data_IF_643071686958
#
_entry.id   IF_643071686958
#
_cell.length_a   1.000
_cell.length_b   1.000
_cell.length_c   1.000
_cell.angle_alpha   90.00
_cell.angle_beta   90.00
_cell.angle_gamma   90.00
#
_symmetry.space_group_name_H-M   'P 1'
#
loop_
_entity.id
_entity.type
_entity.pdbx_description
1 polymer ?
#
# COMPACT_ATOMS: atom_id res chain seq x y z
N UNK A 1 -25.81 40.84 2.51
CA UNK A 1 -24.97 40.00 1.74
C UNK A 1 -23.94 38.64 2.43
N UNK A 2 -24.79 37.45 1.95
CA UNK A 2 -24.16 36.56 2.75
C UNK A 2 -22.88 36.33 2.17
N UNK A 3 -22.30 36.21 3.16
CA UNK A 3 -20.22 35.60 2.59
C UNK A 3 -20.37 34.27 1.60
N UNK A 4 -19.81 34.42 0.78
CA UNK A 4 -19.53 33.48 -0.26
C UNK A 4 -18.33 32.95 -0.01
N UNK A 5 -18.06 32.30 0.85
CA UNK A 5 -16.23 31.57 1.09
C UNK A 5 -17.18 30.50 1.16
N UNK A 6 -17.08 29.50 -0.31
CA UNK A 6 -17.76 28.58 -0.46
C UNK A 6 -16.15 27.83 -0.16
N UNK A 7 -16.04 27.13 0.52
CA UNK A 7 -14.56 25.84 0.58
C UNK A 7 -15.28 25.06 -0.07
N UNK A 8 -14.25 25.12 -1.22
CA UNK A 8 -13.99 23.95 -2.34
C UNK A 8 -14.17 22.84 -1.65
N UNK A 9 -15.27 22.35 -1.35
CA UNK A 9 -15.04 20.91 -1.17
C UNK A 9 -14.54 19.67 -1.81
N UNK A 10 -13.32 19.40 -1.00
CA UNK A 10 -12.25 18.36 -1.95
C UNK A 10 -12.77 17.06 -2.07
N UNK A 11 -13.29 16.52 -2.72
CA UNK A 11 -13.70 14.79 -2.86
C UNK A 11 -12.90 13.85 -3.80
N UNK A 12 -12.68 12.82 -3.26
CA UNK A 12 -11.39 11.74 -3.37
C UNK A 12 -12.12 10.25 -3.74
N UNK A 13 -11.24 9.60 -4.19
CA UNK A 13 -11.61 8.28 -4.65
C UNK A 13 -10.84 7.64 -3.90
N UNK A 14 -10.66 6.45 -3.09
CA UNK A 14 -10.33 5.35 -2.36
C UNK A 14 -10.76 4.13 -3.22
N UNK A 15 -9.61 3.07 -3.82
CA UNK A 15 -9.91 1.94 -4.42
C UNK A 15 -9.41 1.06 -3.36
N UNK A 16 -10.41 -0.17 -2.94
CA UNK A 16 -9.53 -1.57 -2.97
C UNK A 16 -9.47 -2.57 -4.02
N UNK A 17 -8.86 -2.66 -4.66
CA UNK A 17 -8.78 -4.29 -5.23
C UNK A 17 -8.05 -5.33 -5.20
N UNK A 18 -8.95 -5.81 -3.84
CA UNK A 18 -8.34 -7.41 -3.27
C UNK A 18 -8.60 -8.70 -4.05
N UNK A 19 -8.65 -9.52 -3.48
CA UNK A 19 -8.77 -10.91 -4.13
C UNK A 19 -10.26 -11.22 -4.39
N UNK A 20 -11.46 -10.83 -4.61
CA UNK A 20 -12.74 -11.00 -4.37
C UNK A 20 -13.74 -10.14 -4.74
N UNK A 21 -13.16 -8.88 -4.70
CA UNK A 21 -14.10 -7.37 -5.60
C UNK A 21 -13.15 -6.62 -5.20
N UNK A 22 -13.60 -5.81 -6.44
CA UNK A 22 -12.97 -4.18 -6.40
C UNK A 22 -13.84 -3.33 -5.69
N UNK A 23 -13.64 -2.20 -4.45
CA UNK A 23 -14.16 -1.15 -3.70
C UNK A 23 -13.86 0.02 -3.94
N UNK A 24 -14.98 0.81 -4.58
CA UNK A 24 -14.46 2.56 -4.54
C UNK A 24 -15.79 2.57 -3.77
N UNK A 25 -14.94 3.72 -2.87
CA UNK A 25 -15.55 4.67 -2.22
C UNK A 25 -15.21 5.97 -2.43
N UNK A 26 -16.47 6.98 -2.30
CA UNK A 26 -15.74 8.52 -2.48
C UNK A 26 -16.06 9.10 -1.09
N UNK A 27 -14.94 9.58 -0.76
CA UNK A 27 -14.97 10.02 0.86
C UNK A 27 -14.74 12.22 0.21
N UNK A 28 -15.69 12.90 1.90
CA UNK A 28 -14.64 14.59 1.76
C UNK A 28 -13.57 14.58 2.23
N UNK A 29 -13.68 16.33 2.06
CA UNK A 29 -12.64 16.80 2.91
C UNK A 29 -11.82 16.11 4.26
N UNK A 30 -13.57 15.62 5.32
CA UNK A 30 -12.99 15.43 6.72
C UNK A 30 -13.16 13.37 6.57
N UNK A 31 -13.02 12.74 5.23
CA UNK A 31 -12.61 11.59 5.21
C UNK A 31 -14.06 10.44 5.90
N UNK A 32 -15.44 11.86 5.42
CA UNK A 32 -16.92 11.22 5.74
C UNK A 32 -16.36 10.09 4.41
N UNK A 33 -17.15 8.86 4.42
CA UNK A 33 -17.90 8.20 3.01
C UNK A 33 -19.24 8.22 2.88
N UNK A 34 -19.24 8.92 1.48
CA UNK A 34 -20.02 9.64 0.79
C UNK A 34 -21.13 8.44 0.17
N UNK A 35 -20.47 8.13 -0.67
CA UNK A 35 -21.08 7.42 -2.02
C UNK A 35 -20.03 5.77 -1.93
N UNK A 36 -20.89 4.45 -2.57
CA UNK A 36 -19.70 3.27 -1.98
C UNK A 36 -20.60 2.60 -3.98
N UNK A 37 -19.25 1.90 -4.60
CA UNK A 37 -19.51 0.82 -5.40
C UNK A 37 -18.24 -0.49 -5.16
N UNK A 38 -19.25 -1.69 -5.69
CA UNK A 38 -18.49 -2.90 -5.31
C UNK A 38 -18.66 -3.48 -6.51
N UNK A 39 -17.85 -4.28 -6.88
CA UNK A 39 -18.02 -5.38 -8.06
C UNK A 39 -17.08 -6.69 -7.61
N UNK A 40 -17.64 -7.86 -7.32
CA UNK A 40 -17.10 -9.31 -7.07
C UNK A 40 -16.29 -9.83 -8.69
N UNK A 41 -15.43 -10.37 -8.50
CA UNK A 41 -14.72 -11.36 -9.81
C UNK A 41 -14.46 -12.83 -9.17
N UNK A 42 -14.60 -13.98 -9.57
CA UNK A 42 -14.17 -15.14 -9.35
C UNK A 42 -12.54 -15.13 -9.08
N UNK A 43 -12.42 -16.18 -8.39
CA UNK A 43 -10.87 -17.14 -8.08
C UNK A 43 -10.93 -18.34 -9.04
N UNK A 44 -10.08 -18.44 -9.69
CA UNK A 44 -9.89 -20.05 -10.45
C UNK A 44 -8.56 -20.49 -9.65
N UNK A 45 -9.20 -22.01 -9.59
CA UNK A 45 -8.43 -22.71 -8.70
C UNK A 45 -8.13 -24.21 -9.59
N UNK A 46 -7.40 -23.91 -11.01
CA UNK A 46 -7.08 -24.64 -11.88
C UNK A 46 -6.17 -26.36 -11.32
N UNK A 47 -5.65 -26.63 -9.87
CA UNK A 47 -5.19 -26.99 -9.49
C UNK A 47 -5.39 -27.27 -8.16
N UNK A 48 -4.90 -28.29 -7.52
CA UNK A 48 -4.61 -28.15 -6.12
C UNK A 48 -3.45 -27.17 -5.92
N UNK A 49 -3.23 -26.29 -4.79
CA UNK A 49 -2.40 -25.16 -4.53
C UNK A 49 -2.30 -24.15 -5.62
N UNK A 50 -2.70 -24.29 -6.72
CA UNK A 50 -3.11 -23.08 -7.67
C UNK A 50 -4.23 -22.11 -7.91
N UNK A 51 -3.69 -20.89 -7.35
CA UNK A 51 -4.90 -19.72 -7.15
C UNK A 51 -4.32 -19.02 -8.41
N UNK A 52 -5.65 -18.55 -9.42
CA UNK A 52 -5.16 -17.97 -10.42
C UNK A 52 -6.32 -16.71 -10.83
N UNK A 53 -6.84 -15.40 -11.62
CA UNK A 53 -7.58 -14.54 -12.05
C UNK A 53 -7.19 -13.86 -13.51
N UNK A 54 -8.26 -13.70 -14.01
CA UNK A 54 -8.21 -13.38 -15.46
C UNK A 54 -7.62 -11.26 -14.93
N UNK A 55 -6.63 -10.71 -15.16
CA UNK A 55 -6.57 -9.51 -15.40
C UNK A 55 -7.58 -8.57 -15.87
N UNK A 56 -8.16 -8.46 -17.00
CA UNK A 56 -9.30 -8.22 -17.38
C UNK A 56 -10.40 -7.97 -16.32
N UNK A 57 -10.95 -8.90 -15.47
CA UNK A 57 -11.59 -8.94 -14.58
C UNK A 57 -11.44 -7.52 -13.66
N UNK A 58 -10.06 -7.80 -12.83
CA UNK A 58 -9.27 -6.24 -12.26
C UNK A 58 -9.83 -4.73 -12.78
N UNK A 59 -9.59 -4.88 -13.92
CA UNK A 59 -10.23 -3.80 -14.73
C UNK A 59 -11.84 -3.31 -15.04
N UNK A 60 -12.39 -4.72 -15.53
CA UNK A 60 -14.23 -4.73 -15.10
C UNK A 60 -14.84 -4.01 -14.14
N UNK A 61 -14.02 -4.78 -13.09
CA UNK A 61 -14.38 -4.29 -11.83
C UNK A 61 -14.06 -3.21 -11.07
N UNK A 62 -12.94 -2.90 -11.34
CA UNK A 62 -12.62 -1.51 -11.15
C UNK A 62 -13.11 -0.52 -11.82
N UNK A 63 -13.63 -0.56 -13.01
CA UNK A 63 -14.30 0.32 -13.88
C UNK A 63 -15.97 0.48 -13.14
N UNK A 64 -16.20 -0.82 -13.44
CA UNK A 64 -18.04 -1.08 -13.02
C UNK A 64 -17.93 -0.16 -11.66
N UNK A 65 -17.26 -0.59 -10.72
CA UNK A 65 -17.23 -0.20 -8.78
C UNK A 65 -17.38 1.13 -8.98
N UNK A 66 -16.42 2.18 -10.00
CA UNK A 66 -16.45 3.49 -10.20
C UNK A 66 -18.00 3.95 -10.48
N UNK A 67 -18.81 3.36 -11.66
CA UNK A 67 -19.67 4.17 -12.36
C UNK A 67 -20.75 3.40 -11.08
N UNK A 68 -20.85 2.41 -10.53
CA UNK A 68 -22.03 2.10 -9.41
C UNK A 68 -21.73 3.29 -8.42
N UNK A 69 -20.53 3.70 -7.94
CA UNK A 69 -20.38 4.98 -7.01
C UNK A 69 -20.75 6.37 -7.55
N UNK A 70 -20.23 6.40 -8.58
CA UNK A 70 -20.82 7.57 -9.12
C UNK A 70 -22.13 7.75 -9.54
N UNK A 71 -23.31 6.38 -9.70
CA UNK A 71 -24.48 6.53 -9.95
C UNK A 71 -25.35 7.10 -8.93
N UNK A 72 -24.73 6.66 -7.51
CA UNK A 72 -25.01 7.01 -6.43
C UNK A 72 -24.71 7.71 -5.79
N UNK A 73 -23.56 9.00 -6.06
CA UNK A 73 -22.43 9.83 -5.44
C UNK A 73 -23.64 11.20 -5.49
N UNK A 74 -24.10 11.88 -4.58
CA UNK A 74 -24.21 13.07 -4.20
C UNK A 74 -24.08 14.16 -5.12
N UNK A 75 -22.53 14.24 -5.15
CA UNK A 75 -21.74 15.30 -6.00
C UNK A 75 -21.28 14.57 -7.78
N UNK A 76 -21.18 15.95 -8.37
CA UNK A 76 -20.75 15.60 -9.63
C UNK A 76 -19.43 15.29 -10.00
N UNK A 77 -18.97 14.33 -11.20
CA UNK A 77 -17.68 13.60 -11.07
C UNK A 77 -16.31 14.88 -10.82
N UNK A 78 -16.93 15.83 -11.92
CA UNK A 78 -16.29 16.85 -12.02
C UNK A 78 -15.21 17.67 -10.75
N UNK A 79 -16.08 17.14 -9.51
CA UNK A 79 -15.70 17.93 -8.25
C UNK A 79 -14.84 16.88 -7.39
N UNK A 80 -14.90 15.96 -8.30
CA UNK A 80 -13.26 14.71 -7.74
C UNK A 80 -12.20 15.19 -7.75
N UNK A 81 -11.24 15.39 -7.10
CA UNK A 81 -10.14 15.85 -7.43
C UNK A 81 -8.77 15.14 -7.69
N UNK A 82 -9.28 13.56 -6.94
CA UNK A 82 -8.05 12.76 -7.30
C UNK A 82 -9.17 11.14 -7.09
N UNK A 83 -7.99 10.10 -7.55
CA UNK A 83 -7.94 8.82 -6.90
C UNK A 83 -6.58 7.93 -6.60
N UNK A 84 -6.65 7.24 -5.58
CA UNK A 84 -5.92 5.97 -5.35
C UNK A 84 -6.48 4.98 -4.96
N UNK A 85 -5.62 3.59 -5.51
CA UNK A 85 -5.71 2.23 -5.54
C UNK A 85 -4.96 1.50 -4.13
N UNK A 86 -5.38 0.58 -3.35
CA UNK A 86 -4.83 -0.13 -2.90
C UNK A 86 -5.49 -1.76 -3.28
N UNK A 87 -4.25 -2.65 -3.37
CA UNK A 87 -4.68 -3.79 -4.17
C UNK A 87 -3.86 -4.72 -3.50
N UNK A 88 -4.66 -6.37 -4.18
CA UNK A 88 -3.83 -7.65 -3.71
C UNK A 88 -1.86 -7.37 -4.31
N UNK A 89 -1.28 -7.68 -2.99
CA UNK A 89 0.13 -8.31 -3.22
C UNK A 89 0.41 -9.31 -3.67
N UNK A 90 1.53 -8.76 -4.36
CA UNK A 90 2.32 -10.61 -4.70
C UNK A 90 1.77 -11.65 -5.76
N UNK A 91 0.59 -10.47 -6.34
CA UNK A 91 -0.35 -11.40 -7.52
C UNK A 91 0.17 -10.35 -9.01
N UNK A 92 1.04 -11.34 -9.83
CA UNK A 92 1.21 -10.93 -10.74
C UNK A 92 0.95 -11.60 -12.35
N UNK A 93 1.08 -11.03 -12.94
CA UNK A 93 0.06 -11.65 -14.47
C UNK A 93 1.35 -11.49 -16.00
N UNK A 94 1.44 -12.27 -16.64
CA UNK A 94 2.76 -11.98 -17.40
C UNK A 94 1.98 -11.85 -18.59
N UNK A 95 2.10 -10.05 -19.35
CA UNK A 95 1.39 -9.47 -20.53
C UNK A 95 2.90 -9.76 -21.46
N UNK A 96 1.76 -9.51 -22.75
CA UNK A 96 2.89 -9.53 -24.17
C UNK A 96 2.87 -7.35 -24.51
N UNK A 97 4.01 -7.63 -25.35
CA UNK A 97 4.17 -5.52 -25.88
C UNK A 97 2.85 -5.09 -25.92
N UNK A 98 1.81 -5.59 -26.23
CA UNK A 98 0.69 -4.97 -26.28
C UNK A 98 0.00 -4.92 -24.72
N UNK A 99 0.19 -5.26 -23.81
CA UNK A 99 -0.17 -5.38 -22.62
C UNK A 99 -1.14 -6.20 -22.68
N UNK A 100 -1.15 -7.22 -23.32
CA UNK A 100 -2.30 -8.11 -23.05
C UNK A 100 -1.84 -9.28 -22.24
N UNK A 101 -2.51 -9.90 -21.34
CA UNK A 101 -2.59 -11.34 -20.62
C UNK A 101 -2.13 -12.22 -21.35
N UNK A 102 -0.70 -13.00 -21.52
CA UNK A 102 -0.30 -13.98 -21.86
C UNK A 102 -0.88 -14.90 -21.31
N UNK A 103 -1.61 -15.39 -20.07
CA UNK A 103 -1.90 -16.25 -19.44
C UNK A 103 -2.96 -15.26 -17.76
N UNK A 104 -3.72 -16.30 -17.26
CA UNK A 104 -4.50 -15.93 -15.90
C UNK A 104 -3.37 -15.77 -14.76
N UNK A 105 -3.34 -14.77 -13.92
CA UNK A 105 -2.29 -14.13 -12.98
C UNK A 105 -2.48 -14.98 -11.91
N UNK A 106 -1.43 -14.98 -11.17
CA UNK A 106 -0.56 -15.99 -10.34
C UNK A 106 -0.51 -15.14 -9.04
N UNK A 107 -1.91 -15.97 -8.32
CA UNK A 107 -2.24 -15.34 -6.81
C UNK A 107 -0.96 -15.03 -5.58
N UNK A 108 -1.75 -14.51 -5.00
CA UNK A 108 -0.37 -14.21 -3.42
C UNK A 108 -0.88 -15.35 -2.77
N UNK A 109 -1.32 -16.05 -2.87
CA UNK A 109 -1.39 -17.57 -1.78
C UNK A 109 -1.50 -18.82 -2.82
N UNK A 110 -0.68 -18.79 -4.44
CA UNK A 110 -0.42 -19.69 -4.70
C UNK A 110 1.09 -20.50 -4.58
N UNK A 111 0.67 -21.39 -4.51
CA UNK A 111 1.83 -22.11 -3.77
C UNK A 111 2.90 -22.73 -4.74
N UNK A 112 2.52 -23.09 -6.37
CA UNK A 112 3.30 -23.57 -6.85
C UNK A 112 5.14 -23.37 -7.48
N UNK A 113 5.21 -22.60 -6.74
CA UNK A 113 6.41 -22.07 -6.83
C UNK A 113 7.16 -22.49 -5.96
N UNK A 114 7.62 -23.64 -5.26
CA UNK A 114 7.80 -24.24 -3.98
C UNK A 114 9.09 -24.63 -4.38
N UNK A 115 9.23 -25.37 -5.36
CA UNK A 115 10.68 -25.81 -5.72
C UNK A 115 11.68 -25.03 -6.55
N UNK A 116 11.19 -23.67 -6.56
CA UNK A 116 11.74 -22.28 -6.92
C UNK A 116 12.57 -21.43 -6.04
N UNK A 117 11.50 -21.57 -4.99
CA UNK A 117 12.29 -20.85 -3.70
C UNK A 117 13.05 -21.81 -2.83
N UNK A 118 12.99 -23.16 -3.03
CA UNK A 118 14.25 -24.03 -2.66
C UNK A 118 15.23 -23.83 -3.53
N UNK A 119 15.08 -23.75 -4.90
CA UNK A 119 16.65 -23.61 -5.75
C UNK A 119 17.18 -22.11 -5.44
N UNK A 120 16.15 -21.25 -5.05
CA UNK A 120 16.47 -19.72 -5.11
C UNK A 120 17.52 -19.80 -3.45
N UNK A 121 17.12 -20.56 -2.17
CA UNK A 121 17.55 -20.52 -1.02
C UNK A 121 19.28 -21.31 -1.13
N UNK A 122 18.96 -22.39 -2.25
CA UNK A 122 20.44 -23.41 -2.88
C UNK A 122 21.36 -22.30 -3.41
N UNK A 123 21.05 -21.71 -4.23
CA UNK A 123 21.88 -20.92 -5.27
C UNK A 123 22.21 -19.56 -4.28
N UNK A 124 21.91 -18.77 -4.17
CA UNK A 124 21.99 -17.17 -3.84
C UNK A 124 21.79 -17.23 -2.06
N UNK A 125 21.20 -18.12 -1.69
CA UNK A 125 21.19 -18.19 0.07
C UNK A 125 20.15 -16.89 0.92
N UNK A 126 19.97 -17.86 1.51
CA UNK A 126 18.95 -17.05 2.54
C UNK A 126 19.11 -15.63 2.82
N UNK A 127 20.91 -16.02 3.67
CA UNK A 127 20.89 -14.63 4.24
C UNK A 127 21.12 -12.94 3.41
N UNK A 128 21.90 -13.59 1.89
CA UNK A 128 21.99 -12.58 0.78
C UNK A 128 20.34 -12.53 0.38
N UNK A 129 19.80 -12.95 -0.18
CA UNK A 129 18.34 -12.92 -0.28
C UNK A 129 17.80 -11.78 0.88
N UNK A 130 17.75 -11.96 1.86
CA UNK A 130 17.36 -11.52 3.20
C UNK A 130 17.98 -9.70 3.15
N UNK A 131 18.80 -9.73 3.32
CA UNK A 131 20.06 -8.66 3.67
C UNK A 131 19.67 -7.61 2.73
N UNK A 132 18.94 -8.10 1.14
CA UNK A 132 19.00 -6.92 -0.02
C UNK A 132 17.33 -7.03 -0.22
N UNK A 133 16.71 -7.94 0.35
CA UNK A 133 15.11 -7.87 -0.36
C UNK A 133 14.54 -7.05 0.72
N UNK A 134 15.09 -7.33 2.10
CA UNK A 134 14.18 -7.38 3.69
C UNK A 134 13.74 -8.42 3.90
N UNK A 135 13.19 -9.30 3.38
CA UNK A 135 12.32 -11.03 3.13
C UNK A 135 13.39 -12.25 3.15
N UNK A 136 12.85 -12.69 4.18
CA UNK A 136 13.34 -14.38 3.40
C UNK A 136 12.49 -15.05 2.44
N UNK A 137 12.93 -15.86 2.03
CA UNK A 137 12.21 -16.40 1.26
C UNK A 137 11.12 -17.04 1.13
N UNK A 138 10.11 -17.46 0.65
CA UNK A 138 8.86 -17.44 0.44
C UNK A 138 8.26 -17.41 -0.98
N UNK A 139 6.39 -17.03 -1.03
CA UNK A 139 5.86 -17.53 -2.07
C UNK A 139 6.21 -15.81 -2.76
N UNK A 140 6.91 -15.32 -2.93
CA UNK A 140 7.03 -14.04 -3.51
C UNK A 140 6.98 -13.79 -5.08
N UNK A 141 6.50 -13.17 -5.93
CA UNK A 141 6.78 -12.97 -6.93
C UNK A 141 7.76 -13.28 -8.12
N UNK A 142 8.63 -12.93 -7.52
CA UNK A 142 10.08 -13.22 -8.33
C UNK A 142 10.35 -15.09 -8.44
N UNK A 143 9.48 -15.74 -7.46
CA UNK A 143 9.59 -17.49 -7.65
C UNK A 143 8.64 -18.00 -8.62
N UNK A 144 7.32 -17.27 -9.11
CA UNK A 144 6.36 -17.10 -9.81
C UNK A 144 7.17 -16.90 -11.18
N UNK A 145 7.62 -15.79 -11.59
CA UNK A 145 8.76 -15.44 -12.72
C UNK A 145 10.12 -16.97 -12.92
N UNK A 146 9.96 -17.66 -12.11
CA UNK A 146 10.91 -18.69 -12.18
C UNK A 146 10.60 -19.63 -12.51
N UNK A 147 9.22 -19.60 -11.77
CA UNK A 147 8.22 -21.19 -12.34
C UNK A 147 7.51 -21.26 -13.36
N UNK A 148 7.11 -19.74 -14.42
CA UNK A 148 7.24 -19.74 -15.49
C UNK A 148 8.34 -20.12 -16.47
N UNK A 149 9.76 -19.83 -15.89
CA UNK A 149 11.12 -20.02 -16.88
C UNK A 149 10.95 -21.63 -16.83
N UNK A 150 10.40 -21.78 -15.43
CA UNK A 150 10.94 -23.66 -15.80
C UNK A 150 9.57 -24.26 -16.70
N UNK A 151 8.54 -23.94 -16.19
CA UNK A 151 7.08 -24.94 -16.40
C UNK A 151 6.60 -23.86 -17.80
N UNK A 152 6.62 -23.07 -18.19
CA UNK A 152 5.75 -22.43 -19.11
C UNK A 152 6.83 -21.29 -19.97
N UNK A 153 8.03 -22.17 -20.71
CA UNK A 153 8.87 -21.61 -21.21
C UNK A 153 8.89 -20.30 -22.68
N UNK A 154 7.42 -21.05 -22.72
CA UNK A 154 6.81 -20.20 -24.42
C UNK A 154 6.50 -18.88 -23.47
N UNK A 155 5.75 -19.04 -22.60
CA UNK A 155 4.84 -18.15 -22.15
C UNK A 155 5.98 -17.20 -21.39
N UNK A 156 7.17 -17.18 -20.80
CA UNK A 156 8.15 -16.43 -20.46
C UNK A 156 9.12 -15.96 -21.69
N UNK A 157 9.19 -16.76 -22.69
CA UNK A 157 10.04 -15.70 -23.48
C UNK A 157 9.33 -14.67 -24.30
N UNK A 158 7.85 -14.87 -24.49
CA UNK A 158 6.99 -13.88 -24.93
C UNK A 158 7.03 -13.13 -24.33
N UNK A 159 7.05 -12.85 -23.03
CA UNK A 159 6.55 -12.01 -21.88
C UNK A 159 6.28 -10.37 -21.66
N UNK A 160 7.49 -9.48 -21.94
CA UNK A 160 7.11 -8.47 -22.09
C UNK A 160 7.73 -7.51 -20.31
N UNK A 161 6.49 -7.83 -19.32
CA UNK A 161 6.45 -7.49 -18.15
C UNK A 161 5.67 -8.50 -17.72
N UNK A 162 5.93 -8.61 -16.34
CA UNK A 162 5.22 -9.40 -15.02
C UNK A 162 4.75 -8.21 -14.39
N UNK A 163 3.37 -8.19 -14.97
CA UNK A 163 3.29 -6.96 -14.10
C UNK A 163 2.20 -7.27 -12.62
N UNK A 164 2.67 -6.50 -11.19
CA UNK A 164 1.26 -6.64 -10.27
C UNK A 164 -0.17 -6.30 -10.82
N UNK A 165 -0.96 -6.31 -9.86
CA UNK A 165 -2.35 -5.92 -10.12
C UNK A 165 -2.45 -4.32 -10.17
N UNK A 166 -1.65 -3.51 -9.16
CA UNK A 166 -1.48 -1.98 -9.83
C UNK A 166 -1.08 -1.56 -11.00
N UNK A 167 0.08 -2.39 -11.23
CA UNK A 167 0.67 -1.98 -12.80
C UNK A 167 -0.24 -1.99 -14.11
N UNK A 168 -0.98 -2.95 -13.88
CA UNK A 168 -1.92 -3.33 -15.08
C UNK A 168 -2.97 -2.24 -14.96
N UNK A 169 -3.39 -2.26 -13.22
CA UNK A 169 -4.44 -1.02 -12.85
C UNK A 169 -3.95 0.36 -13.34
N UNK A 170 -3.03 0.66 -13.36
CA UNK A 170 -2.48 1.87 -13.64
C UNK A 170 -2.70 2.13 -15.02
N UNK A 171 -1.79 1.05 -15.75
CA UNK A 171 -1.54 1.22 -17.53
C UNK A 171 -2.96 1.16 -17.73
N UNK A 172 -4.16 0.80 -16.87
CA UNK A 172 -5.33 0.83 -18.52
C UNK A 172 -6.27 2.23 -17.78
N UNK A 173 -5.62 2.96 -16.46
CA UNK A 173 -6.24 4.34 -15.90
C UNK A 173 -5.53 5.44 -16.61
N UNK A 174 -4.38 4.97 -16.89
CA UNK A 174 -3.58 6.41 -17.13
C UNK A 174 -2.50 6.06 -18.34
N UNK A 175 -2.27 5.12 -18.71
CA UNK A 175 -1.63 4.58 -20.34
C UNK A 175 0.03 4.23 -20.19
N UNK A 176 0.33 4.24 -18.95
CA UNK A 176 1.64 4.20 -18.51
C UNK A 176 1.81 2.83 -17.13
N UNK A 177 2.87 2.25 -17.25
CA UNK A 177 3.48 1.27 -16.30
C UNK A 177 3.86 1.95 -15.33
N UNK A 178 3.41 2.32 -13.84
CA UNK A 178 3.93 2.54 -12.63
C UNK A 178 3.84 1.13 -11.65
N UNK A 179 4.91 1.75 -10.58
CA UNK A 179 4.83 0.69 -9.55
C UNK A 179 5.15 1.45 -8.18
N UNK A 180 4.74 1.01 -7.56
CA UNK A 180 4.87 1.38 -5.92
C UNK A 180 6.06 0.67 -5.18
N UNK A 181 6.85 1.41 -4.70
CA UNK A 181 8.32 0.91 -3.92
C UNK A 181 6.54 -0.39 -2.54
N UNK A 182 6.25 -0.01 -1.93
CA UNK A 182 5.51 -0.44 -1.47
C UNK A 182 4.71 -1.75 -1.80
N UNK A 183 4.25 -2.13 -3.24
CA UNK A 183 4.18 -3.13 -3.76
C UNK A 183 5.28 -3.77 -4.51
N UNK A 184 6.12 -3.15 -5.02
CA UNK A 184 7.37 -4.31 -5.53
C UNK A 184 8.75 -4.51 -4.38
N UNK A 185 8.16 -3.94 -3.09
CA UNK A 185 8.48 -4.74 -1.86
C UNK A 185 8.49 -6.46 -1.57
N UNK A 186 7.34 -6.40 -2.31
CA UNK A 186 6.83 -7.52 -1.99
C UNK A 186 6.73 -8.68 -2.98
N UNK A 187 7.97 -8.00 -4.15
CA UNK A 187 8.27 -9.53 -5.41
C UNK A 187 9.14 -10.23 -4.84
N UNK A 188 9.67 -9.71 -3.50
CA UNK A 188 10.72 -10.51 -3.48
C UNK A 188 12.55 -10.00 -4.23
N UNK A 189 12.37 -9.08 -4.86
CA UNK A 189 13.43 -8.94 -5.83
C UNK A 189 13.65 -7.13 -6.02
N UNK A 190 12.67 -6.36 -5.33
CA UNK A 190 13.37 -4.94 -4.90
C UNK A 190 14.60 -4.55 -4.41
N UNK A 191 15.40 -3.80 -4.27
CA UNK A 191 16.56 -3.31 -3.26
C UNK A 191 15.65 -2.65 -2.36
N UNK A 192 16.14 -3.06 -0.92
CA UNK A 192 15.69 -2.61 0.16
C UNK A 192 16.75 -1.00 0.44
N UNK A 193 17.52 -1.26 0.32
CA UNK A 193 18.77 0.31 0.13
C UNK A 193 18.41 0.68 -0.69
N UNK A 194 18.28 0.95 -2.08
CA UNK A 194 17.71 1.48 -3.03
C UNK A 194 15.86 1.23 -3.48
N UNK A 195 15.35 1.99 -3.05
CA UNK A 195 13.52 1.77 -3.07
C UNK A 195 13.05 1.85 -4.41
N UNK A 196 13.42 2.60 -5.14
CA UNK A 196 13.57 2.84 -6.75
C UNK A 196 14.10 1.85 -7.85
N UNK A 197 14.61 0.65 -7.25
CA UNK A 197 15.44 0.02 -7.93
C UNK A 197 15.40 -1.77 -7.95
N UNK A 198 15.14 -2.08 -8.92
CA UNK A 198 15.38 -3.61 -8.49
C UNK A 198 16.68 -4.41 -7.89
N UNK A 199 16.83 -5.39 -7.16
CA UNK A 199 17.95 -6.21 -6.96
C UNK A 199 18.37 -6.71 -7.74
N UNK A 200 19.48 -6.46 -8.65
CA UNK A 200 19.50 -6.54 -10.34
C UNK A 200 21.13 -8.20 -9.99
N UNK A 201 21.55 -7.95 -8.45
CA UNK A 201 22.67 -9.18 -8.09
C UNK A 201 21.84 -10.47 -7.63
N UNK A 202 20.28 -9.87 -7.37
CA UNK A 202 19.13 -11.16 -6.91
C UNK A 202 18.60 -11.69 -7.78
N UNK A 203 18.59 -11.34 -9.07
CA UNK A 203 18.06 -11.17 -10.68
C UNK A 203 18.64 -12.04 -11.22
N UNK A 204 19.80 -11.70 -10.97
CA UNK A 204 20.91 -12.47 -11.95
C UNK A 204 21.35 -13.79 -11.26
N UNK A 205 21.07 -13.80 -9.90
CA UNK A 205 21.60 -15.35 -9.02
C UNK A 205 20.27 -16.24 -9.50
N UNK A 206 19.15 -15.70 -9.91
CA UNK A 206 17.60 -16.17 -10.13
C UNK A 206 17.38 -16.55 -11.66
N UNK A 207 18.54 -16.29 -12.30
CA UNK A 207 18.59 -15.95 -13.70
C UNK A 207 16.92 -15.37 -14.32
N UNK A 208 16.61 -14.32 -14.05
CA UNK A 208 15.66 -13.49 -14.21
C UNK A 208 16.08 -12.49 -14.70
N UNK A 209 15.69 -12.18 -16.06
CA UNK A 209 16.06 -10.68 -16.43
C UNK A 209 15.36 -9.37 -15.52
N UNK A 210 16.28 -8.70 -15.43
CA UNK A 210 15.13 -7.08 -14.80
C UNK A 210 14.11 -6.19 -15.46
N UNK A 211 14.42 -6.61 -16.71
CA UNK A 211 13.84 -5.92 -18.00
C UNK A 211 11.95 -6.46 -17.85
N UNK A 212 11.73 -7.83 -17.25
CA UNK A 212 10.27 -8.02 -16.97
C UNK A 212 9.70 -7.06 -15.93
N UNK A 213 10.43 -6.84 -15.04
CA UNK A 213 9.45 -5.22 -14.12
C UNK A 213 9.67 -4.41 -14.74
N UNK A 214 8.79 -3.54 -13.83
CA UNK A 214 8.45 -2.12 -13.99
C UNK A 214 9.41 -1.36 -13.50
N UNK A 215 10.30 -0.58 -14.48
CA UNK A 215 11.38 0.59 -14.23
C UNK A 215 10.92 1.16 -13.17
N UNK A 216 9.70 2.01 -13.49
CA UNK A 216 9.42 3.12 -12.73
C UNK A 216 8.54 2.96 -11.70
N UNK A 217 9.03 3.16 -10.59
CA UNK A 217 8.69 2.92 -9.19
C UNK A 217 9.14 3.96 -7.99
N UNK A 218 7.77 4.36 -8.17
CA UNK A 218 7.47 5.10 -7.14
C UNK A 218 7.07 5.31 -5.81
N UNK A 219 7.20 6.11 -4.70
CA UNK A 219 6.52 6.44 -3.47
C UNK A 219 5.19 6.41 -3.42
N UNK A 220 4.64 5.70 -1.96
CA UNK A 220 3.81 6.43 -1.74
C UNK A 220 3.28 8.02 -2.18
N UNK A 221 1.92 8.21 -2.09
CA UNK A 221 1.47 9.72 -2.30
C UNK A 221 1.67 10.31 -3.26
N UNK A 222 2.63 9.77 -4.52
CA UNK A 222 3.17 10.43 -5.51
C UNK A 222 2.24 10.50 -6.61
N UNK A 223 1.53 11.29 -7.45
CA UNK A 223 0.82 11.66 -8.89
C UNK A 223 1.53 10.80 -9.49
N UNK A 224 0.84 9.71 -9.83
CA UNK A 224 1.23 8.42 -10.97
C UNK A 224 1.72 9.16 -12.40
N UNK A 225 -0.32 9.37 -12.86
CA UNK A 225 -0.89 9.83 -13.42
C UNK A 225 -1.59 10.53 -13.91
N UNK A 226 -2.55 10.50 -14.81
CA UNK A 226 -3.78 11.16 -15.14
C UNK A 226 -4.74 10.50 -15.79
N UNK A 227 -5.90 10.41 -15.75
CA UNK A 227 -6.89 9.57 -16.73
C UNK A 227 -6.48 9.86 -17.64
N UNK A 228 -6.91 8.89 -18.73
CA UNK A 228 -6.73 9.13 -20.11
C UNK A 228 -8.06 8.94 -20.70
N UNK A 229 -8.40 9.65 -21.74
CA UNK A 229 -9.66 9.51 -22.70
C UNK A 229 -10.67 8.31 -22.42
N UNK A 230 -10.08 6.68 -22.83
CA UNK A 230 -10.23 5.53 -22.24
C UNK A 230 -10.82 5.71 -21.40
N UNK A 231 -9.94 5.06 -20.66
CA UNK A 231 -10.30 5.49 -19.49
C UNK A 231 -11.37 6.16 -18.83
N UNK A 232 -11.23 7.17 -18.86
CA UNK A 232 -12.47 8.55 -18.70
C UNK A 232 -14.04 7.95 -19.46
N UNK A 233 -14.09 7.16 -20.37
CA UNK A 233 -15.24 6.90 -21.18
C UNK A 233 -15.56 5.26 -20.49
N UNK A 234 -14.68 4.81 -20.04
CA UNK A 234 -15.03 3.01 -19.50
C UNK A 234 -15.38 3.68 -17.96
N UNK A 235 -14.63 4.46 -17.42
CA UNK A 235 -15.29 4.82 -15.77
C UNK A 235 -16.12 5.27 -15.29
N UNK A 236 -16.42 6.64 -16.30
CA UNK A 236 -17.07 7.90 -16.26
C UNK A 236 -16.46 8.90 -15.34
N UNK A 237 -14.92 8.76 -14.29
CA UNK A 237 -14.69 9.55 -14.38
C UNK A 237 -13.69 10.67 -15.64
N UNK A 238 -13.69 12.24 -14.89
CA UNK A 238 -13.19 13.09 -15.94
C UNK A 238 -11.78 12.72 -16.16
N UNK A 239 -11.44 13.00 -17.72
CA UNK A 239 -10.17 12.80 -18.02
C UNK A 239 -9.42 13.82 -17.36
N UNK A 240 -8.18 13.96 -17.15
CA UNK A 240 -7.02 14.38 -16.58
C UNK A 240 -7.29 14.36 -15.27
N UNK A 241 -8.37 13.68 -14.51
CA UNK A 241 -8.29 13.28 -12.92
C UNK A 241 -6.94 13.05 -12.84
N UNK A 242 -6.39 13.52 -11.20
CA UNK A 242 -5.15 12.65 -11.14
C UNK A 242 -5.28 11.25 -10.28
N UNK A 243 -4.18 10.33 -10.58
CA UNK A 243 -4.08 9.16 -9.75
C UNK A 243 -2.56 9.19 -8.86
N UNK A 244 -3.24 8.67 -8.07
CA UNK A 244 -2.44 9.21 -6.74
C UNK A 244 -1.58 6.99 -6.62
N UNK A 245 -0.31 7.34 -6.08
CA UNK A 245 0.31 5.92 -5.82
C UNK A 245 -0.36 5.97 -4.29
N UNK A 246 -0.31 4.51 -4.01
CA UNK A 246 -1.07 4.22 -2.88
C UNK A 246 -0.04 2.63 -2.29
N UNK A 247 -0.70 2.35 -0.93
CA UNK A 247 0.51 1.35 -0.63
C UNK A 247 -0.65 -0.11 -0.98
N UNK A 248 -0.47 -1.14 -0.70
CA UNK A 248 -1.41 -2.48 -1.06
C UNK A 248 -1.78 -2.64 0.31
N UNK A 249 -2.74 -3.10 0.35
CA UNK A 249 -3.56 -3.72 1.02
C UNK A 249 -3.60 -4.38 2.01
N UNK A 250 -2.23 -4.87 2.65
CA UNK A 250 -1.77 -5.33 3.79
C UNK A 250 -0.21 -5.16 3.58
N UNK A 251 0.31 -4.33 4.67
CA UNK A 251 1.60 -3.82 4.84
C UNK A 251 2.44 -5.57 5.73
N UNK A 252 3.82 -5.96 5.33
CA UNK A 252 4.31 -7.19 5.69
C UNK A 252 4.06 -7.27 7.30
N UNK A 253 2.98 -8.42 7.36
CA UNK A 253 3.26 -9.00 9.26
C UNK A 253 4.97 -9.60 8.92
N UNK A 254 6.26 -8.96 9.26
CA UNK A 254 7.09 -9.61 9.95
C UNK A 254 6.77 -11.05 10.90
N UNK A 255 7.36 -12.27 10.53
CA UNK A 255 7.20 -13.45 11.76
C UNK A 255 8.11 -12.69 12.79
N UNK A 256 8.54 -11.81 13.18
CA UNK A 256 9.17 -11.26 14.27
C UNK A 256 8.81 -10.40 14.95
N UNK A 257 7.88 -9.97 14.11
CA UNK A 257 7.19 -8.48 15.28
C UNK A 257 8.07 -7.49 15.16
N UNK A 258 8.79 -7.44 13.71
CA UNK A 258 9.35 -5.91 13.74
C UNK A 258 8.73 -5.60 12.34
N UNK A 259 8.20 -4.75 12.45
CA UNK A 259 7.49 -3.45 11.31
C UNK A 259 8.47 -3.13 10.54
N UNK A 260 8.43 -3.45 9.32
CA UNK A 260 9.68 -2.61 8.44
C UNK A 260 10.09 -1.14 8.90
N UNK A 261 11.33 -0.99 9.65
CA UNK A 261 12.06 -0.09 9.39
C UNK A 261 11.51 1.42 8.37
N UNK A 262 10.56 2.48 8.34
CA UNK A 262 10.26 3.34 8.14
C UNK A 262 8.91 3.50 7.44
N UNK A 263 8.04 2.50 7.30
CA UNK A 263 6.75 2.50 7.21
C UNK A 263 5.54 1.82 8.11
N UNK A 264 5.20 3.29 9.21
CA UNK A 264 4.46 3.03 10.17
C UNK A 264 3.27 2.82 9.34
N UNK A 265 2.29 1.30 9.16
CA UNK A 265 1.17 0.86 8.83
C UNK A 265 0.60 0.72 9.90
N UNK A 266 -0.10 1.18 11.04
CA UNK A 266 -1.06 0.50 12.08
C UNK A 266 -1.84 -0.42 11.20
N UNK A 267 -2.21 -1.60 11.99
CA UNK A 267 -2.90 -2.99 11.30
C UNK A 267 -4.15 -2.04 11.51
N UNK A 268 -4.56 -1.71 10.41
CA UNK A 268 -5.64 -0.57 9.66
C UNK A 268 -6.46 -1.79 8.49
N UNK A 269 -7.66 -2.82 8.99
CA UNK A 269 -8.07 -3.40 8.45
C UNK A 269 -8.78 -2.62 6.76
N UNK A 270 -9.10 -3.41 6.07
CA UNK A 270 -9.07 -3.24 4.46
C UNK A 270 -9.54 -1.48 4.03
N UNK A 271 -10.66 -1.30 5.43
CA UNK A 271 -11.19 0.01 5.36
C UNK A 271 -10.46 0.95 5.90
N UNK A 272 -9.76 1.24 6.90
CA UNK A 272 -8.58 1.99 7.40
C UNK A 272 -7.40 2.04 6.51
N UNK A 273 -7.02 1.41 5.68
CA UNK A 273 -6.16 1.22 4.41
C UNK A 273 -6.76 2.10 3.06
N UNK A 274 -8.02 2.19 3.09
CA UNK A 274 -8.85 3.60 2.08
C UNK A 274 -8.76 4.64 2.97
N UNK A 275 -9.16 4.82 4.06
CA UNK A 275 -9.05 6.17 4.89
C UNK A 275 -7.89 6.47 4.97
N UNK A 276 -6.32 5.52 4.95
CA UNK A 276 -5.00 6.41 4.95
C UNK A 276 -4.83 7.02 3.51
N UNK A 277 -5.50 6.30 2.38
CA UNK A 277 -5.08 6.31 1.19
C UNK A 277 -5.53 8.03 0.79
N UNK A 278 -7.11 8.03 1.26
CA UNK A 278 -7.52 9.16 0.96
C UNK A 278 -7.15 10.27 1.61
N UNK A 279 -6.57 10.00 2.83
CA UNK A 279 -6.35 11.28 3.58
C UNK A 279 -4.72 11.96 3.00
N UNK A 280 -3.93 10.62 2.44
CA UNK A 280 -2.25 11.30 1.83
C UNK A 280 -2.94 11.88 0.53
N UNK A 281 -3.78 11.06 0.04
CA UNK A 281 -4.58 11.56 -1.33
C UNK A 281 -4.60 13.30 -1.48
N UNK A 282 -5.75 13.42 -0.16
CA UNK A 282 -6.32 15.05 0.00
C UNK A 282 -5.37 15.71 0.06
N UNK A 283 -4.06 15.37 1.22
CA UNK A 283 -2.87 16.47 0.96
C UNK A 283 -2.17 16.48 0.14
N UNK A 284 -2.18 15.41 -0.69
CA UNK A 284 -1.33 15.59 -2.31
C UNK A 284 -1.77 16.84 -3.31
N UNK A 285 -3.25 16.53 -3.38
CA UNK A 285 -4.69 17.59 -3.73
C UNK A 285 -4.38 18.79 -3.37
N UNK A 286 -4.55 19.19 -1.92
CA UNK A 286 -4.68 20.05 -1.64
C UNK A 286 -3.15 21.33 -1.70
N UNK A 287 -2.10 20.71 -1.65
CA UNK A 287 -0.48 21.10 -1.55
C UNK A 287 -0.11 21.33 -2.79
N UNK A 288 -0.70 20.78 -4.07
CA UNK A 288 -0.65 21.33 -5.11
C UNK A 288 -1.39 22.36 -5.96
N UNK A 289 -2.80 22.44 -5.56
CA UNK A 289 -3.22 23.68 -5.19
C UNK A 289 -2.63 25.00 -4.84
N UNK A 290 -1.93 24.51 -3.52
CA UNK A 290 -1.22 26.05 -3.22
C UNK A 290 -0.15 25.94 -3.75
N UNK A 291 0.33 25.51 -4.42
CA UNK A 291 1.75 25.62 -5.38
C UNK A 291 1.09 26.39 -6.74
N UNK A 292 0.05 25.99 -7.21
CA UNK A 292 -0.56 26.64 -8.55
C UNK A 292 -0.98 27.90 -7.95
N UNK A 293 -1.60 28.06 -7.04
CA UNK A 293 -2.26 29.36 -6.50
C UNK A 293 -1.24 30.18 -6.43
N UNK A 294 0.26 30.22 -6.12
CA UNK A 294 1.02 30.80 -6.62
C UNK A 294 1.36 30.94 -5.13
N UNK A 295 1.34 30.70 -4.04
CA UNK A 295 1.73 31.03 -2.47
C UNK A 295 3.04 29.83 -2.23
N UNK A 296 4.39 30.55 -2.22
CA UNK A 296 5.76 29.73 -2.05
C UNK A 296 5.62 29.02 -1.00
N UNK A 297 5.56 27.61 -0.56
CA UNK A 297 6.14 27.42 0.72
C UNK A 297 7.22 26.70 0.07
N UNK A 298 8.12 26.87 0.30
CA UNK A 298 9.57 25.94 0.36
C UNK A 298 9.22 24.34 0.83
N UNK A 299 9.83 23.24 -0.45
CA UNK A 299 9.12 21.88 -0.24
C UNK A 299 9.84 21.50 0.91
N UNK A 300 9.44 21.23 1.95
CA UNK A 300 9.84 20.75 3.05
C UNK A 300 9.22 19.12 2.48
N UNK A 301 9.95 17.79 2.16
CA UNK A 301 9.90 16.59 2.59
C UNK A 301 9.59 16.87 4.25
N UNK A 302 7.62 16.43 4.10
CA UNK A 302 7.24 16.86 5.45
C UNK A 302 6.62 14.85 5.55
N UNK A 303 7.37 14.10 5.78
CA UNK A 303 7.37 12.78 6.58
C UNK A 303 6.14 13.23 7.21
N UNK A 304 4.68 12.55 7.53
CA UNK A 304 4.08 12.89 8.24
C UNK A 304 4.03 11.57 9.34
N UNK A 305 4.58 11.55 10.20
CA UNK A 305 4.29 10.71 11.54
C UNK A 305 3.07 11.06 12.30
N UNK A 306 1.58 10.65 12.48
CA UNK A 306 0.97 10.87 13.59
C UNK A 306 0.43 9.77 13.81
N UNK A 307 0.70 9.97 15.57
CA UNK A 307 0.36 8.73 16.06
C UNK A 307 -1.12 9.05 16.60
N UNK A 308 -1.66 8.08 16.90
CA UNK A 308 -3.32 7.95 17.93
C UNK A 308 -2.90 7.08 18.91
N UNK A 309 -3.74 6.52 19.76
CA UNK A 309 -3.51 5.36 20.60
C UNK A 309 -5.15 5.23 20.96
N UNK A 310 -5.62 4.92 20.57
CA UNK A 310 -6.77 4.20 20.96
C UNK A 310 -7.28 2.81 21.11
N UNK A 311 -7.33 2.33 22.16
CA UNK A 311 -8.41 2.59 23.20
C UNK A 311 -9.76 2.06 22.76
N UNK A 312 -9.78 0.96 23.25
CA UNK A 312 -10.96 -0.32 23.08
C UNK A 312 -11.23 -0.70 21.29
N UNK A 313 -11.69 -2.14 21.38
CA UNK A 313 -11.86 -3.39 22.30
C UNK A 313 -11.98 -4.48 20.93
N UNK A 314 -11.93 -5.51 22.00
CA UNK A 314 -13.35 -6.78 21.58
C UNK A 314 -12.44 -7.54 22.99
N UNK A 315 -13.65 -7.53 23.78
CA UNK A 315 -14.03 -8.28 25.07
C UNK A 315 -14.16 -10.12 24.53
N UNK A 316 -13.16 -10.52 24.48
CA UNK A 316 -13.52 -11.77 25.38
C UNK A 316 -14.22 -12.25 26.79
N UNK A 317 -15.49 -12.63 27.15
CA UNK A 317 -15.75 -12.80 28.21
C UNK A 317 -15.79 -13.60 28.77
N UNK A 318 -15.18 -13.28 29.79
CA UNK A 318 -14.85 -14.23 31.09
C UNK A 318 -15.38 -13.23 32.55
N UNK A 319 -16.34 -13.97 33.12
CA UNK A 319 -16.87 -12.58 34.20
C UNK A 319 -16.37 -12.58 35.56
N UNK A 320 -16.38 -11.35 36.11
CA UNK A 320 -16.24 -11.51 37.82
C UNK A 320 -16.72 -9.99 37.75
N UNK A 321 -17.47 -10.07 38.66
CA UNK A 321 -18.14 -8.82 39.40
C UNK A 321 -17.51 -7.91 40.10
N UNK A 322 -17.18 -6.47 39.99
CA UNK A 322 -17.29 -5.93 40.76
C UNK A 322 -17.61 -3.98 40.42
N UNK A 323 -18.37 -3.34 41.11
CA UNK A 323 -18.29 -2.21 40.59
C UNK A 323 -17.70 -0.87 41.37
N UNK A 324 -17.43 0.02 41.05
CA UNK A 324 -17.35 1.71 41.78
C UNK A 324 -16.22 2.59 40.80
N UNK A 325 -17.14 3.48 40.76
CA UNK A 325 -16.54 4.72 40.42
C UNK A 325 -16.13 5.97 41.26
N UNK A 326 -14.96 6.55 40.91
CA UNK A 326 -14.72 7.58 40.98
C UNK A 326 -13.88 8.17 40.13
N UNK A 327 -14.30 9.96 39.50
CA UNK A 327 -13.43 10.75 39.05
C UNK A 327 -12.86 11.40 39.94
N UNK A 328 -11.85 11.52 40.00
CA UNK A 328 -10.73 12.84 40.32
C UNK A 328 -9.20 12.75 40.05
N UNK A 329 -8.53 13.94 39.31
CA UNK A 329 -7.84 14.55 39.73
C UNK A 329 -6.42 14.11 38.91
N UNK A 330 -5.69 14.76 38.05
CA UNK A 330 -4.30 14.47 37.21
C UNK A 330 -3.48 14.03 38.37
N UNK A 331 -2.28 13.12 37.88
CA UNK A 331 -1.29 12.79 38.20
C UNK A 331 -1.59 11.29 38.94
N UNK A 332 -1.05 10.23 38.37
CA UNK A 332 -0.56 9.23 38.76
C UNK A 332 0.70 7.98 38.03
N UNK A 333 1.71 8.66 39.15
CA UNK A 333 2.88 7.72 38.90
C UNK A 333 2.27 6.17 39.21
N UNK A 334 2.74 5.16 38.33
CA UNK A 334 2.60 3.78 39.31
C UNK A 334 3.52 3.39 38.02
N UNK A 335 4.90 2.60 38.19
CA UNK A 335 5.74 1.17 38.31
C UNK A 335 4.42 0.02 39.17
N UNK A 336 4.66 -0.55 38.20
CA UNK A 336 4.26 -1.77 38.97
C UNK A 336 4.49 -3.18 37.91
N UNK A 337 5.69 -3.90 38.36
CA UNK A 337 5.46 -5.44 38.23
C UNK A 337 5.25 -5.77 37.10
N UNK A 338 6.14 -6.27 36.00
CA UNK A 338 6.74 -7.47 35.86
C UNK A 338 7.74 -7.91 35.51
N UNK A 339 7.71 -8.98 37.01
CA UNK A 339 9.17 -9.90 37.26
C UNK A 339 8.71 -11.17 36.98
N UNK A 340 9.23 -11.80 35.89
CA UNK A 340 9.47 -13.46 35.46
C UNK A 340 10.28 -13.22 34.46
N UNK A 341 11.51 -14.52 34.82
CA UNK A 341 12.49 -15.36 33.52
C UNK A 341 13.25 -13.79 32.85
N UNK A 342 14.39 -13.89 33.69
CA UNK A 342 15.68 -13.70 33.24
C UNK A 342 16.48 -14.49 32.17
N UNK A 343 17.61 -13.73 31.25
CA UNK A 343 18.68 -14.40 31.39
C UNK A 343 19.63 -12.90 30.27
N UNK A 344 19.81 -11.86 30.59
CA UNK A 344 21.02 -11.56 30.93
C UNK A 344 22.30 -11.41 29.40
N UNK A 345 22.52 -10.02 29.26
CA UNK A 345 23.34 -9.53 29.18
C UNK A 345 23.46 -7.41 28.69
N UNK A 346 23.21 -6.43 29.46
CA UNK A 346 23.75 -5.16 29.63
C UNK A 346 23.64 -4.86 28.39
N UNK A 347 23.08 -3.46 28.41
CA UNK A 347 23.19 -1.79 28.04
C UNK A 347 22.26 -1.29 29.01
N UNK A 348 22.65 0.19 29.52
CA UNK A 348 21.86 1.10 30.46
C UNK A 348 20.99 1.59 29.72
N UNK A 349 19.64 1.99 30.22
CA UNK A 349 18.81 2.78 29.59
C UNK A 349 18.88 4.20 29.40
N UNK A 350 19.57 4.74 28.26
CA UNK A 350 19.14 6.00 28.48
C UNK A 350 17.91 6.70 28.72
N UNK A 351 17.83 7.54 29.93
CA UNK A 351 16.24 8.22 29.55
C UNK A 351 16.20 9.62 28.78
N UNK A 352 15.67 9.85 27.63
CA UNK A 352 15.60 11.40 27.13
C UNK A 352 14.18 11.46 27.72
N UNK A 353 14.34 12.68 28.30
CA UNK A 353 13.30 13.42 28.82
C UNK A 353 13.42 14.84 27.80
N UNK A 354 12.52 15.19 26.92
CA UNK A 354 12.31 16.07 26.11
C UNK A 354 10.70 16.84 26.17
N UNK A 355 11.10 17.57 27.43
CA UNK A 355 10.28 18.78 27.94
C UNK A 355 9.60 19.44 26.60
N UNK A 356 8.50 20.01 26.23
CA UNK A 356 8.13 20.91 25.29
C UNK A 356 7.90 22.28 26.00
N UNK A 357 9.38 23.25 25.07
CA UNK A 357 9.19 24.91 25.52
C UNK A 357 8.48 25.51 24.53
N UNK A 358 7.62 26.60 24.85
CA UNK A 358 6.97 26.98 24.25
C UNK A 358 7.62 28.47 23.46
N UNK A 359 7.66 29.21 22.58
CA UNK A 359 8.76 29.77 22.09
C UNK A 359 9.37 31.35 22.65
N UNK A 360 10.54 31.64 23.01
CA UNK A 360 10.41 32.82 24.01
C UNK A 360 11.69 32.62 25.30
N UNK A 361 12.22 31.50 26.14
CA UNK A 361 12.73 31.42 27.00
C UNK A 361 13.98 30.58 26.84
N UNK A 362 15.53 31.47 27.46
CA UNK A 362 16.57 30.88 27.06
C UNK A 362 16.79 30.19 28.71
N UNK A 363 16.89 28.96 28.54
CA UNK A 363 17.25 27.89 29.86
C UNK A 363 18.66 27.91 29.63
N UNK A 364 19.03 28.55 30.52
CA UNK A 364 20.48 28.27 31.49
C UNK A 364 20.92 26.78 31.71
N UNK A 365 21.58 26.02 31.07
CA UNK A 365 21.99 24.83 31.78
C UNK A 365 22.27 24.66 33.08
N UNK A 366 22.36 23.57 33.97
CA UNK A 366 22.69 22.82 35.02
C UNK A 366 23.35 21.31 34.46
N UNK A 367 24.19 21.11 34.70
CA UNK A 367 24.66 19.71 34.88
C UNK A 367 24.48 19.10 36.11
N UNK A 368 24.08 17.52 36.03
CA UNK A 368 24.33 16.77 36.63
C UNK A 368 24.30 15.74 35.79
#
# INVERSE_FOLDING_TARGET
MADQTKSSKAYVIGIDSGTSSTRAILFDEKGQALAEGRRAYDVLRPQPGWVEQKAVWWWEALAGSIRDLLSKSPVKSEQIQGLAITHQRITAVPVDRSIEPLRNAILWNDIRCSEQNEKALETVGREKIYQRTGYNPGIWTVYKAMWLQDNEPDIYHRMHKFLLVQDYLMYRLIGKLVTTSSAAVMTGCLDVGHRHRWAEDILEGFEISPSIWVENILSGGQIAGRIHREASLETGLPEGLPVVTAAGDQPPAFPDGRRALGDHVAPAGKLGMIDRVVHDLAKTVLDQRLHEAGQAHVPHPQFTAIGLRDGLGNVLDHGVKSRTSCCLGNVCVLCHLLNQFSFSHVYPPVIYVFGIIAPGQVLKGHEA
#
